data_IF_327264926566
#
_entry.id   IF_327264926566
#
_cell.length_a   1.000
_cell.length_b   1.000
_cell.length_c   1.000
_cell.angle_alpha   90.00
_cell.angle_beta   90.00
_cell.angle_gamma   90.00
#
_symmetry.space_group_name_H-M   'P 1'
#
loop_
_entity.id
_entity.type
_entity.pdbx_description
1 polymer ?
#
# COMPACT_ATOMS: atom_id res chain seq x y z
N UNK A 1 -22.33 -14.67 -8.09
CA UNK A 1 -21.84 -13.31 -7.92
C UNK A 1 -22.77 -12.83 -7.56
N UNK A 2 -22.97 -12.15 -5.73
CA UNK A 2 -23.08 -11.22 -5.51
C UNK A 2 -22.31 -10.65 -4.20
N UNK A 3 -21.42 -10.45 -4.75
CA UNK A 3 -20.42 -9.74 -3.94
C UNK A 3 -20.86 -8.47 -2.97
N UNK A 4 -21.85 -8.40 -1.97
CA UNK A 4 -22.12 -7.36 -1.05
C UNK A 4 -21.33 -6.05 -1.31
N UNK A 5 -21.09 -5.50 -2.15
CA UNK A 5 -20.34 -4.14 -1.40
C UNK A 5 -20.70 -3.45 -0.37
N UNK A 6 -19.67 -3.31 0.99
CA UNK A 6 -20.01 -2.34 2.00
C UNK A 6 -19.66 -1.56 1.26
N UNK A 7 -20.00 0.05 1.65
CA UNK A 7 -19.60 1.42 1.67
C UNK A 7 -19.39 1.36 3.48
N UNK A 8 -18.21 1.88 3.99
CA UNK A 8 -18.06 2.98 4.45
C UNK A 8 -17.78 4.10 4.37
N UNK A 9 -18.75 4.89 4.77
CA UNK A 9 -19.16 6.30 4.69
C UNK A 9 -18.19 6.82 5.62
N UNK A 10 -17.13 7.64 4.58
CA UNK A 10 -16.52 8.69 5.06
C UNK A 10 -15.76 9.33 3.80
N UNK A 11 -16.32 10.62 4.05
CA UNK A 11 -16.40 12.37 3.37
C UNK A 11 -16.83 12.11 2.31
N UNK A 12 -17.82 11.96 1.35
CA UNK A 12 -18.79 12.39 -0.08
C UNK A 12 -17.52 11.29 -1.10
N UNK A 13 -16.59 10.07 -0.52
CA UNK A 13 -16.45 9.44 -1.45
C UNK A 13 -16.60 8.07 -1.22
N UNK A 14 -17.13 6.99 -2.16
CA UNK A 14 -17.03 5.71 -1.64
C UNK A 14 -16.01 5.13 -1.82
N UNK A 15 -15.17 4.71 -0.90
CA UNK A 15 -14.20 3.87 -0.98
C UNK A 15 -14.45 2.26 -1.28
N UNK A 16 -13.87 1.64 -2.31
CA UNK A 16 -14.12 0.13 -2.17
C UNK A 16 -13.21 -0.23 -1.53
N UNK A 17 -13.76 -0.58 0.20
CA UNK A 17 -13.25 -1.11 0.83
C UNK A 17 -13.75 -2.48 1.06
N UNK A 18 -13.09 -3.66 0.43
CA UNK A 18 -13.06 -5.18 0.68
C UNK A 18 -13.05 -5.26 2.15
N UNK A 19 -14.02 -5.64 2.98
CA UNK A 19 -13.96 -6.17 4.07
C UNK A 19 -13.11 -7.65 3.87
N UNK A 20 -12.28 -7.87 4.30
CA UNK A 20 -11.28 -8.79 4.63
C UNK A 20 -12.18 -9.73 5.36
N UNK A 21 -12.95 -10.85 4.74
CA UNK A 21 -13.51 -11.61 5.01
C UNK A 21 -12.35 -13.12 5.58
N UNK A 22 -13.19 -13.70 6.78
CA UNK A 22 -12.10 -14.91 7.16
C UNK A 22 -11.69 -15.90 5.61
N UNK A 23 -12.36 -16.19 5.03
CA UNK A 23 -12.24 -16.87 3.91
C UNK A 23 -11.60 -16.19 2.81
N UNK A 24 -10.96 -15.22 2.27
CA UNK A 24 -10.06 -14.39 1.69
C UNK A 24 -8.27 -14.78 2.31
N UNK A 25 -8.29 -15.36 3.68
CA UNK A 25 -7.12 -15.53 4.44
C UNK A 25 -6.68 -16.74 4.12
N UNK A 26 -7.61 -17.78 3.82
CA UNK A 26 -7.73 -19.10 3.80
C UNK A 26 -8.01 -19.75 2.45
N UNK A 27 -8.36 -19.00 1.32
CA UNK A 27 -9.21 -19.60 -0.46
C UNK A 27 -8.58 -18.65 -1.05
N UNK A 28 -7.01 -19.28 -1.84
CA UNK A 28 -5.99 -18.08 -2.85
C UNK A 28 -7.26 -18.23 -3.94
N UNK A 29 -8.41 -18.96 -4.35
CA UNK A 29 -8.96 -18.80 -5.71
C UNK A 29 -9.92 -17.84 -5.94
N UNK A 30 -10.24 -17.38 -4.72
CA UNK A 30 -11.15 -15.80 -5.15
C UNK A 30 -10.69 -14.57 -5.67
N UNK A 31 -9.13 -14.56 -5.85
CA UNK A 31 -8.34 -13.44 -6.17
C UNK A 31 -8.24 -13.55 -8.26
N UNK A 32 -9.46 -13.27 -8.53
CA UNK A 32 -9.35 -13.80 -10.20
C UNK A 32 -8.92 -12.36 -10.97
N UNK A 33 -8.68 -11.41 -10.46
CA UNK A 33 -7.59 -10.05 -10.79
C UNK A 33 -6.51 -10.88 -11.23
N UNK A 34 -6.01 -9.84 -12.33
CA UNK A 34 -4.60 -10.06 -13.06
C UNK A 34 -4.08 -9.58 -11.58
N UNK A 35 -2.48 -10.18 -11.76
CA UNK A 35 -1.07 -10.09 -10.72
C UNK A 35 -1.11 -8.68 -10.94
N UNK A 36 -1.00 -8.05 -11.73
CA UNK A 36 -0.72 -6.54 -12.13
C UNK A 36 -2.57 -5.23 -12.19
N UNK A 37 -3.32 -6.14 -11.37
CA UNK A 37 -4.29 -5.12 -11.00
C UNK A 37 -4.78 -4.47 -10.12
N UNK A 38 -4.57 -3.07 -10.34
CA UNK A 38 -4.81 -2.61 -8.29
C UNK A 38 -5.75 -2.67 -7.38
N UNK A 39 -5.57 -2.29 -6.10
CA UNK A 39 -6.17 -2.60 -5.73
C UNK A 39 -6.13 -1.74 -4.43
N UNK A 40 -6.92 -2.19 -3.18
CA UNK A 40 -7.09 -1.12 -2.26
C UNK A 40 -6.98 -2.08 -0.73
N UNK A 41 -7.00 -3.61 -1.03
CA UNK A 41 -7.39 -4.48 0.09
C UNK A 41 -6.73 -4.32 1.61
N UNK A 42 -6.93 -4.41 2.80
CA UNK A 42 -5.82 -4.18 3.42
C UNK A 42 -6.60 -4.98 4.88
N UNK A 43 -5.81 -4.81 5.78
CA UNK A 43 -6.32 -5.23 7.22
C UNK A 43 -7.49 -3.94 7.84
N UNK A 44 -8.27 -4.14 8.43
CA UNK A 44 -9.39 -3.17 9.13
C UNK A 44 -8.75 -2.14 9.49
N UNK A 45 -7.25 -2.19 10.79
CA UNK A 45 -7.27 -1.25 11.49
C UNK A 45 -6.15 -0.30 10.74
N UNK A 46 -5.26 -1.03 9.60
CA UNK A 46 -5.03 -0.62 8.14
C UNK A 46 -5.58 0.37 7.37
N UNK A 47 -6.94 -0.20 6.79
CA UNK A 47 -8.32 1.14 6.60
C UNK A 47 -8.22 2.14 7.18
N UNK A 48 -9.12 1.93 8.37
CA UNK A 48 -9.11 3.09 9.30
C UNK A 48 -7.78 4.13 9.83
N UNK A 49 -6.53 3.23 9.77
CA UNK A 49 -5.73 4.46 9.48
C UNK A 49 -5.51 5.17 8.80
N UNK A 50 -5.13 4.66 7.41
CA UNK A 50 -5.42 5.01 5.97
C UNK A 50 -6.73 6.40 5.63
N UNK A 51 -7.41 5.94 6.47
CA UNK A 51 -8.74 7.10 5.81
C UNK A 51 -8.60 8.01 7.21
N UNK A 52 -7.84 8.21 7.80
CA UNK A 52 -7.75 9.23 8.59
C UNK A 52 -6.35 10.07 8.06
N UNK A 53 -5.76 9.22 7.73
CA UNK A 53 -4.21 9.95 7.06
C UNK A 53 -4.71 10.64 5.58
N UNK A 54 -5.60 9.75 4.75
CA UNK A 54 -5.73 10.72 3.50
C UNK A 54 -6.99 11.36 3.36
N UNK A 55 -7.95 11.78 4.74
CA UNK A 55 -8.81 12.96 5.22
C UNK A 55 -7.75 13.76 5.21
N UNK A 56 -6.79 14.12 6.34
CA UNK A 56 -6.09 14.98 6.64
C UNK A 56 -5.23 15.72 5.55
N UNK A 57 -4.55 14.29 4.61
CA UNK A 57 -4.01 14.84 3.51
C UNK A 57 -4.87 15.83 2.17
N UNK A 58 -6.30 15.21 2.08
CA UNK A 58 -7.32 16.09 1.48
C UNK A 58 -7.50 17.18 1.74
N UNK A 59 -7.82 17.67 3.32
CA UNK A 59 -7.97 18.95 3.50
C UNK A 59 -6.88 20.12 3.21
N UNK A 60 -5.48 19.53 3.67
CA UNK A 60 -4.24 20.30 2.72
C UNK A 60 -4.39 20.45 1.42
N UNK A 61 -5.13 20.02 0.44
CA UNK A 61 -4.79 20.13 -1.10
C UNK A 61 -4.37 18.79 -1.44
N UNK A 62 -4.24 17.84 -1.02
CA UNK A 62 -3.08 16.75 -1.47
C UNK A 62 -4.15 15.80 -1.67
N UNK A 63 -3.82 14.63 -2.52
CA UNK A 63 -5.32 13.34 -2.67
C UNK A 63 -4.26 11.90 -3.43
N UNK A 64 -4.40 11.39 -1.91
CA UNK A 64 -3.82 9.70 -1.95
C UNK A 64 -4.31 8.95 -2.55
N UNK A 65 -4.08 8.24 -2.96
CA UNK A 65 -4.74 7.11 -3.70
C UNK A 65 -3.44 5.52 -3.68
N UNK A 66 -4.60 4.56 -3.43
CA UNK A 66 -3.62 3.20 -3.27
C UNK A 66 -3.28 2.73 -4.89
N UNK A 67 -2.38 2.32 -5.08
CA UNK A 67 -2.29 1.37 -6.22
C UNK A 67 -1.92 -0.07 -6.12
N UNK A 68 -1.77 -0.64 -4.44
CA UNK A 68 -1.64 -1.73 -4.51
C UNK A 68 -1.56 -2.11 -3.02
N UNK A 69 -2.67 -2.57 -2.57
CA UNK A 69 -2.61 -3.21 -1.23
C UNK A 69 -2.27 -4.97 -1.11
N UNK A 70 -3.32 -5.57 -0.22
CA UNK A 70 -2.90 -7.06 0.01
C UNK A 70 -2.51 -7.52 -1.02
N UNK A 71 -1.82 -8.38 -1.20
CA UNK A 71 -1.31 -9.54 -1.84
C UNK A 71 -1.14 -10.52 -1.96
N UNK A 72 -1.57 -11.92 -2.49
CA UNK A 72 -2.10 -12.76 -2.47
C UNK A 72 -0.77 -13.84 -3.05
N UNK A 73 0.03 -14.72 -1.83
CA UNK A 73 1.06 -15.29 -2.01
C UNK A 73 1.08 -15.88 -4.42
N UNK A 74 0.52 -16.02 -4.71
CA UNK A 74 0.48 -16.20 -6.10
C UNK A 74 0.86 -14.57 -6.79
N UNK A 75 0.18 -13.51 -6.33
CA UNK A 75 0.13 -12.59 -6.77
C UNK A 75 2.39 -12.27 -6.26
N UNK A 76 2.06 -12.15 -5.28
CA UNK A 76 3.91 -12.17 -4.65
C UNK A 76 4.75 -13.06 -5.75
N UNK A 77 4.01 -14.24 -5.92
CA UNK A 77 5.05 -15.23 -6.64
C UNK A 77 5.28 -14.18 -8.18
N UNK A 78 4.34 -13.67 -8.59
CA UNK A 78 4.31 -12.91 -10.25
C UNK A 78 5.43 -11.99 -10.23
N UNK A 79 5.51 -11.15 -9.42
CA UNK A 79 6.50 -10.18 -8.94
C UNK A 79 7.55 -10.52 -8.60
N UNK A 80 8.00 -11.67 -7.65
CA UNK A 80 9.56 -12.57 -7.36
C UNK A 80 9.55 -12.77 -8.72
N UNK A 81 8.92 -13.39 -9.40
CA UNK A 81 10.00 -14.13 -10.88
C UNK A 81 9.76 -12.69 -11.60
N UNK A 82 9.36 -11.88 -11.85
CA UNK A 82 9.53 -10.51 -12.35
C UNK A 82 11.27 -9.66 -11.86
N UNK A 83 11.15 -10.05 -10.63
CA UNK A 83 12.29 -9.47 -10.31
C UNK A 83 13.77 -10.07 -10.43
N UNK A 84 13.83 -11.62 -10.31
CA UNK A 84 14.39 -12.46 -10.79
C UNK A 84 14.63 -12.40 -11.99
N UNK A 85 13.54 -12.13 -13.41
CA UNK A 85 14.29 -12.32 -14.65
C UNK A 85 14.27 -10.88 -15.38
N UNK A 86 14.35 -10.21 -14.56
CA UNK A 86 13.83 -8.62 -15.11
C UNK A 86 12.89 -8.67 -16.03
N UNK A 87 12.28 -9.41 -16.68
CA UNK A 87 11.27 -9.76 -17.25
C UNK A 87 9.72 -8.70 -17.90
N UNK A 88 9.66 -8.53 -16.24
CA UNK A 88 8.56 -7.80 -16.09
C UNK A 88 8.43 -6.85 -15.07
N UNK A 89 7.22 -6.00 -14.68
CA UNK A 89 7.23 -4.82 -13.61
C UNK A 89 8.60 -4.10 -13.26
N UNK A 90 9.78 -3.52 -14.79
CA UNK A 90 10.41 -2.69 -14.62
C UNK A 90 11.78 -3.59 -13.85
N UNK A 91 11.90 -4.89 -13.71
CA UNK A 91 13.02 -5.46 -12.61
C UNK A 91 12.59 -4.79 -11.20
N UNK A 92 11.53 -4.57 -11.18
CA UNK A 92 11.62 -3.64 -9.57
C UNK A 92 12.01 -4.97 -8.35
N UNK A 93 12.47 -4.34 -7.59
CA UNK A 93 12.58 -5.56 -6.11
C UNK A 93 11.39 -6.14 -6.48
N UNK A 94 11.72 -7.32 -5.50
CA UNK A 94 9.66 -7.90 -4.83
C UNK A 94 10.28 -8.45 -3.34
N UNK A 95 9.80 -9.10 -2.44
CA UNK A 95 10.23 -9.76 -1.40
C UNK A 95 9.57 -11.44 -1.85
N UNK A 96 10.86 -12.09 -1.45
CA UNK A 96 10.24 -13.50 -1.16
C UNK A 96 8.97 -13.97 -1.04
N UNK A 97 8.30 -14.67 -1.78
CA UNK A 97 6.76 -15.13 -1.30
C UNK A 97 6.62 -16.16 -0.16
N UNK A 98 5.82 -15.12 0.68
CA UNK A 98 5.52 -15.59 2.09
C UNK A 98 6.18 -14.47 2.92
N UNK A 99 6.96 -13.78 2.30
CA UNK A 99 7.73 -12.71 3.61
C UNK A 99 7.31 -11.19 3.23
N UNK A 100 6.41 -10.85 2.58
CA UNK A 100 5.96 -9.69 1.87
C UNK A 100 4.64 -9.12 2.89
N UNK A 101 5.37 -7.51 3.54
CA UNK A 101 4.04 -7.26 4.15
C UNK A 101 3.07 -6.72 3.45
N UNK A 102 3.00 -6.83 2.40
CA UNK A 102 1.69 -6.73 1.88
C UNK A 102 0.78 -8.43 1.83
N UNK A 103 1.59 -8.96 1.50
CA UNK A 103 0.54 -10.48 2.38
C UNK A 103 0.25 -10.46 3.53
N UNK A 104 0.72 -9.56 4.42
CA UNK A 104 0.05 -9.31 6.11
C UNK A 104 -1.31 -8.29 5.97
N UNK A 105 -1.60 -7.82 4.29
CA UNK A 105 -2.40 -6.57 4.08
C UNK A 105 -2.25 -5.15 5.47
N UNK A 106 -0.85 -4.98 6.04
CA UNK A 106 -0.23 -3.64 6.33
C UNK A 106 0.42 -3.06 5.63
N UNK A 107 0.76 -3.08 4.19
CA UNK A 107 1.48 -2.67 3.54
C UNK A 107 1.27 -1.85 2.29
N UNK A 108 0.83 -0.59 2.08
CA UNK A 108 0.00 0.18 0.73
C UNK A 108 0.95 0.53 -0.03
N UNK A 109 0.74 0.05 -1.68
CA UNK A 109 1.73 1.04 -2.47
C UNK A 109 0.82 2.47 -2.98
N UNK A 110 1.76 3.27 -2.51
CA UNK A 110 0.64 5.05 -2.81
C UNK A 110 1.08 5.91 -4.07
N UNK A 111 0.33 6.70 -4.74
CA UNK A 111 0.54 7.53 -5.94
C UNK A 111 1.25 8.41 -5.63
N UNK A 112 2.69 8.41 -5.53
CA UNK A 112 3.69 9.40 -5.00
C UNK A 112 4.23 9.91 -6.14
N UNK A 113 3.98 9.43 -7.73
CA UNK A 113 4.37 10.04 -8.38
C UNK A 113 5.97 10.20 -8.16
N UNK A 114 6.99 9.26 -7.67
CA UNK A 114 8.10 9.71 -7.59
C UNK A 114 8.69 8.17 -8.28
N UNK A 115 9.04 8.13 -9.51
CA UNK A 115 9.81 6.69 -9.67
C UNK A 115 10.93 6.43 -8.29
N UNK A 116 11.30 4.79 -8.76
CA UNK A 116 12.45 3.99 -7.54
C UNK A 116 13.18 5.03 -7.45
N UNK A 117 14.13 5.10 -5.85
CA UNK A 117 15.19 5.63 -5.90
C UNK A 117 16.47 5.06 -5.48
N UNK A 118 17.52 5.64 -5.13
CA UNK A 118 18.90 5.32 -4.52
C UNK A 118 18.70 5.72 -3.39
N UNK A 119 18.00 6.57 -2.86
CA UNK A 119 18.71 7.36 -1.45
C UNK A 119 17.54 6.68 -0.53
N UNK A 120 18.03 6.70 0.90
CA UNK A 120 16.94 6.95 1.89
C UNK A 120 16.02 8.41 2.37
N UNK A 121 16.92 9.30 1.44
CA UNK A 121 15.76 10.40 1.39
C UNK A 121 15.34 10.76 -0.55
N UNK A 122 14.78 9.94 -0.63
CA UNK A 122 14.07 10.10 -2.01
C UNK A 122 14.01 11.53 -2.43
N UNK A 123 14.69 11.84 -3.77
CA UNK A 123 14.68 13.00 -4.76
C UNK A 123 13.53 13.40 -5.03
N UNK A 124 11.96 13.54 -4.52
CA UNK A 124 10.94 13.61 -4.85
C UNK A 124 10.28 15.09 -4.98
N UNK A 125 11.35 16.09 -4.98
CA UNK A 125 10.56 17.42 -5.11
C UNK A 125 9.52 17.92 -5.65
N UNK A 126 9.01 17.18 -6.69
CA UNK A 126 7.97 17.73 -7.48
C UNK A 126 6.56 16.69 -6.98
N UNK A 127 6.53 15.97 -5.99
CA UNK A 127 5.50 15.16 -5.82
C UNK A 127 5.00 15.53 -4.38
N UNK A 128 3.98 16.44 -4.61
CA UNK A 128 2.79 16.86 -3.22
C UNK A 128 2.58 16.00 -2.51
N UNK A 129 2.23 14.29 -2.80
CA UNK A 129 2.48 13.51 -2.20
C UNK A 129 3.10 12.86 -1.75
N UNK A 130 4.21 12.80 -2.03
CA UNK A 130 5.48 12.03 -1.44
C UNK A 130 5.77 13.27 -0.09
N UNK A 131 5.80 14.44 -0.27
CA UNK A 131 6.30 15.21 0.70
C UNK A 131 4.99 15.40 1.61
N UNK A 132 3.93 15.79 1.49
CA UNK A 132 2.76 15.24 2.65
C UNK A 132 3.15 13.83 3.48
N UNK A 133 3.19 12.66 2.38
CA UNK A 133 3.72 11.42 3.53
C UNK A 133 4.89 12.11 4.33
N UNK A 134 5.87 11.96 3.81
CA UNK A 134 7.14 12.36 4.38
C UNK A 134 6.96 13.25 5.70
N UNK A 135 6.47 14.30 5.53
CA UNK A 135 5.97 15.16 7.06
C UNK A 135 5.06 14.34 8.10
N UNK A 136 4.12 14.01 7.54
CA UNK A 136 2.78 13.48 8.14
C UNK A 136 2.28 11.96 8.16
N UNK A 137 2.98 11.12 7.66
CA UNK A 137 2.27 9.68 7.52
C UNK A 137 2.93 9.25 8.79
N UNK A 138 3.87 9.15 9.36
CA UNK A 138 3.90 8.68 10.91
C UNK A 138 2.57 9.12 11.67
N UNK A 139 2.22 10.28 11.95
CA UNK A 139 0.94 10.30 12.90
C UNK A 139 0.04 9.10 12.87
N UNK A 140 -0.11 9.47 11.71
CA UNK A 140 -0.97 7.80 11.46
C UNK A 140 -0.70 6.44 11.39
N UNK A 141 0.50 6.85 11.92
CA UNK A 141 1.27 5.15 12.07
C UNK A 141 1.90 4.26 10.75
N UNK A 142 1.96 5.61 9.96
CA UNK A 142 2.60 4.61 8.31
C UNK A 142 4.11 5.08 8.53
N UNK A 143 4.88 4.18 8.17
CA UNK A 143 6.27 4.61 7.88
C UNK A 143 6.64 3.91 6.10
N UNK A 144 7.35 4.30 5.56
CA UNK A 144 8.22 3.96 4.48
C UNK A 144 9.21 3.34 4.79
N UNK A 145 9.10 2.08 4.36
CA UNK A 145 9.86 0.78 5.26
C UNK A 145 10.69 0.31 3.78
N UNK A 146 10.52 0.96 2.62
CA UNK A 146 11.76 0.56 1.52
C UNK A 146 12.17 1.80 0.86
N UNK A 147 13.81 1.61 1.35
CA UNK A 147 14.61 2.78 0.95
C UNK A 147 14.43 3.25 -0.70
N UNK A 148 14.30 2.33 -1.88
CA UNK A 148 14.00 2.75 -2.97
C UNK A 148 12.96 3.13 -3.19
N UNK A 149 11.58 2.32 -2.57
CA UNK A 149 10.29 2.75 -2.88
C UNK A 149 9.68 3.95 -2.13
N UNK A 150 9.65 4.87 -2.84
CA UNK A 150 8.65 5.92 -2.24
C UNK A 150 7.30 6.06 -2.24
N UNK A 151 6.95 5.27 -3.26
CA UNK A 151 5.52 4.92 -2.61
C UNK A 151 5.34 3.69 -2.15
N UNK A 152 5.96 3.00 -1.16
CA UNK A 152 6.06 2.14 -0.32
C UNK A 152 5.43 2.05 1.46
N UNK A 153 4.37 2.30 1.87
CA UNK A 153 4.40 2.31 3.39
C UNK A 153 3.51 1.47 4.09
N UNK A 154 3.98 1.32 4.90
CA UNK A 154 3.45 0.58 6.19
C UNK A 154 3.10 0.85 7.67
N UNK A 155 2.04 -0.15 8.28
CA UNK A 155 1.05 0.44 8.96
C UNK A 155 1.92 -0.67 10.20
N UNK A 156 2.02 0.26 11.10
CA UNK A 156 2.59 -0.01 12.52
C UNK A 156 2.05 0.21 13.64
N UNK A 157 0.71 0.88 13.59
CA UNK A 157 0.00 1.69 14.55
C UNK A 157 0.26 3.11 14.60
N UNK A 158 -0.84 3.90 15.06
CA UNK A 158 -0.90 5.13 15.55
C UNK A 158 0.10 5.44 16.18
N UNK A 159 1.00 6.59 16.61
CA UNK A 159 1.85 6.98 17.33
C UNK A 159 3.15 5.81 17.08
N UNK A 160 3.05 4.57 16.68
CA UNK A 160 4.39 3.61 16.56
C UNK A 160 5.87 4.71 16.10
N UNK A 161 6.63 5.22 16.89
CA UNK A 161 8.26 5.28 16.18
C UNK A 161 8.21 4.24 15.33
N UNK A 162 8.66 4.18 14.46
CA UNK A 162 9.33 3.28 13.16
C UNK A 162 11.19 3.69 13.78
N UNK A 163 11.76 2.13 14.39
CA UNK A 163 13.35 2.41 14.29
C UNK A 163 14.35 3.26 13.18
N UNK A 164 14.42 4.40 13.71
CA UNK A 164 14.98 5.38 12.63
C UNK A 164 15.56 4.38 11.54
N UNK A 165 15.59 4.92 10.57
CA UNK A 165 17.35 4.21 9.46
C UNK A 165 17.82 4.93 9.84
N UNK A 166 19.19 4.74 10.66
CA UNK A 166 20.42 4.81 10.51
C UNK A 166 21.06 4.34 9.19
#
# INVERSE_FOLDING_TARGET
WQSKKFSIAGNNAVYSVVKILKAHLSDPSIYSASPTAKDNTMTITTACAFDKMATAAKRAGVTITITSGFRTIARQQYFWNCYQTKSCNGGRQAARPGTSNHGRGIALDLNTNCGSQSSSRPLCGGSAVYQWLYKNAHIYGFTRTVRSEPWHWEYFGAGATPARFS
#
